data_IF_905663797633
#
_entry.id   IF_905663797633
#
_cell.length_a   1.000
_cell.length_b   1.000
_cell.length_c   1.000
_cell.angle_alpha   90.00
_cell.angle_beta   90.00
_cell.angle_gamma   90.00
#
_symmetry.space_group_name_H-M   'P 1'
#
loop_
_entity.id
_entity.type
_entity.pdbx_description
1 polymer ?
#
# COMPACT_ATOMS: atom_id res chain seq x y z
N UNK A 1 -18.59 -1.27 36.72
CA UNK A 1 -19.22 -1.93 36.41
C UNK A 1 -19.17 -2.07 34.74
N UNK A 2 -18.13 -2.36 33.94
CA UNK A 2 -18.19 -1.99 32.18
C UNK A 2 -17.85 -3.71 31.57
N UNK A 3 -19.12 -3.65 30.90
CA UNK A 3 -19.67 -5.15 30.56
C UNK A 3 -18.81 -5.75 29.89
N UNK A 4 -18.25 -7.04 29.66
CA UNK A 4 -17.38 -7.65 28.98
C UNK A 4 -18.29 -8.32 27.82
N UNK A 5 -19.35 -7.80 27.61
CA UNK A 5 -20.18 -8.16 26.84
C UNK A 5 -20.25 -7.72 25.25
N UNK A 6 -19.63 -6.85 25.15
CA UNK A 6 -19.38 -6.11 23.54
C UNK A 6 -18.33 -6.28 22.66
N UNK A 7 -16.95 -7.25 23.24
CA UNK A 7 -16.22 -7.65 22.74
C UNK A 7 -16.22 -8.26 21.55
N UNK A 8 -16.97 -9.43 21.38
CA UNK A 8 -17.48 -9.90 19.83
C UNK A 8 -18.52 -8.63 18.83
N UNK A 9 -18.74 -7.42 19.40
CA UNK A 9 -19.29 -6.48 18.75
C UNK A 9 -18.52 -5.75 18.27
N UNK A 10 -17.94 -5.58 18.85
CA UNK A 10 -16.41 -4.22 18.31
C UNK A 10 -15.38 -4.93 17.41
N UNK A 11 -15.35 -6.75 17.46
CA UNK A 11 -14.96 -7.20 16.32
C UNK A 11 -15.86 -7.49 15.01
N UNK A 12 -17.03 -7.81 15.33
CA UNK A 12 -17.79 -7.56 14.07
C UNK A 12 -17.61 -6.25 13.41
N UNK A 13 -17.86 -5.41 14.22
CA UNK A 13 -17.64 -3.71 13.49
C UNK A 13 -16.14 -3.73 12.76
N UNK A 14 -15.11 -3.95 13.48
CA UNK A 14 -14.07 -3.78 12.95
C UNK A 14 -13.78 -4.66 11.76
N UNK A 15 -14.71 -5.91 11.27
CA UNK A 15 -14.71 -6.85 10.53
C UNK A 15 -15.14 -6.14 9.49
N UNK A 16 -16.34 -6.02 9.77
CA UNK A 16 -17.34 -5.01 8.60
C UNK A 16 -16.71 -4.30 7.57
N UNK A 17 -15.37 -3.18 8.57
CA UNK A 17 -15.22 -1.97 7.67
C UNK A 17 -14.02 -2.91 6.72
N UNK A 18 -13.13 -4.18 7.10
CA UNK A 18 -12.08 -4.46 6.84
C UNK A 18 -13.36 -5.28 5.39
N UNK A 19 -13.89 -6.00 5.36
CA UNK A 19 -14.80 -6.29 4.69
C UNK A 19 -15.20 -5.33 3.38
N UNK A 20 -15.85 -4.43 3.89
CA UNK A 20 -16.17 -3.34 3.01
C UNK A 20 -14.66 -2.83 2.35
N UNK A 21 -14.04 -2.37 2.81
CA UNK A 21 -12.71 -2.24 2.43
C UNK A 21 -12.22 -2.93 1.34
N UNK A 22 -11.87 -4.29 1.17
CA UNK A 22 -11.75 -5.18 0.39
C UNK A 22 -12.44 -5.32 -0.72
N UNK A 23 -13.61 -4.97 -0.69
CA UNK A 23 -14.70 -4.82 -2.12
C UNK A 23 -15.00 -3.43 -2.57
N UNK A 24 -14.20 -2.50 -1.72
CA UNK A 24 -14.42 -1.36 -1.98
C UNK A 24 -14.04 -1.14 -3.52
N UNK A 25 -14.36 0.16 -4.35
CA UNK A 25 -13.30 0.60 -4.86
C UNK A 25 -12.15 0.85 -5.29
N UNK A 26 -11.60 1.54 -4.33
CA UNK A 26 -10.65 1.65 -4.06
C UNK A 26 -9.44 0.23 -4.07
N UNK A 27 -9.92 -0.43 -3.15
CA UNK A 27 -8.70 -1.76 -3.11
C UNK A 27 -8.48 -2.22 -4.62
N UNK A 28 -10.22 -2.44 -5.38
CA UNK A 28 -10.72 -4.04 -5.77
C UNK A 28 -10.22 -3.09 -7.44
N UNK A 29 -9.32 -1.73 -7.49
CA UNK A 29 -9.31 -1.07 -8.18
C UNK A 29 -7.38 -1.63 -8.72
N UNK A 30 -7.02 -2.09 -7.47
CA UNK A 30 -5.56 -2.73 -7.44
C UNK A 30 -5.33 -4.01 -7.35
N UNK A 31 -6.26 -4.62 -6.51
CA UNK A 31 -6.50 -5.54 -5.80
C UNK A 31 -6.57 -6.76 -7.19
N UNK A 32 -5.65 -7.74 -7.63
CA UNK A 32 -5.54 -8.62 -9.03
C UNK A 32 -6.19 -9.75 -8.46
N UNK A 33 -5.83 -10.22 -6.82
CA UNK A 33 -6.40 -11.08 -6.47
C UNK A 33 -8.00 -11.60 -5.89
N UNK A 34 -8.28 -10.17 -5.57
CA UNK A 34 -10.28 -10.38 -5.47
C UNK A 34 -10.69 -10.45 -7.14
N UNK A 35 -10.18 -9.39 -7.79
CA UNK A 35 -10.20 -9.23 -8.90
C UNK A 35 -10.52 -10.98 -9.90
N UNK A 36 -9.41 -12.05 -9.42
CA UNK A 36 -9.76 -13.00 -9.90
C UNK A 36 -9.77 -14.28 -9.37
N UNK A 37 -10.36 -14.27 -8.28
CA UNK A 37 -11.60 -15.04 -6.99
C UNK A 37 -13.18 -14.60 -7.88
N UNK A 38 -12.90 -13.30 -8.10
CA UNK A 38 -14.15 -12.65 -8.94
C UNK A 38 -14.83 -13.78 -9.80
N UNK A 39 -13.83 -14.41 -10.36
CA UNK A 39 -14.28 -15.02 -11.54
C UNK A 39 -13.95 -14.44 -13.32
N UNK A 40 -13.79 -15.21 -14.07
CA UNK A 40 -13.16 -14.61 -15.73
C UNK A 40 -14.05 -14.59 -16.28
N UNK A 41 -15.39 -14.07 -15.99
CA UNK A 41 -16.32 -13.63 -16.41
C UNK A 41 -16.44 -12.11 -16.50
N UNK A 42 -16.44 -11.83 -18.08
CA UNK A 42 -15.89 -10.46 -18.85
C UNK A 42 -17.12 -9.48 -17.72
N UNK A 43 -17.46 -9.93 -16.60
CA UNK A 43 -18.37 -8.49 -15.72
C UNK A 43 -17.82 -7.67 -15.42
N UNK A 44 -17.36 -6.57 -16.10
CA UNK A 44 -16.76 -5.32 -15.68
C UNK A 44 -17.76 -4.95 -14.46
N UNK A 45 -18.88 -4.95 -13.99
CA UNK A 45 -19.40 -5.01 -12.75
C UNK A 45 -18.77 -5.20 -11.39
N UNK A 46 -18.03 -6.48 -11.56
CA UNK A 46 -17.60 -7.24 -10.14
C UNK A 46 -18.31 -7.63 -8.64
N UNK A 47 -19.76 -7.84 -9.49
CA UNK A 47 -20.64 -8.19 -8.66
C UNK A 47 -20.85 -9.71 -8.31
N UNK A 48 -19.91 -10.64 -8.65
CA UNK A 48 -19.97 -11.86 -8.58
C UNK A 48 -19.72 -12.43 -7.09
N UNK A 49 -20.38 -13.41 -7.07
CA UNK A 49 -20.42 -13.91 -5.42
C UNK A 49 -18.80 -14.50 -5.18
N UNK A 50 -18.13 -14.46 -3.97
CA UNK A 50 -17.41 -14.90 -3.12
C UNK A 50 -17.47 -15.88 -2.32
N UNK A 51 -16.34 -16.86 -1.98
CA UNK A 51 -16.84 -17.69 -0.87
C UNK A 51 -16.34 -16.91 0.42
N UNK A 52 -16.85 -16.70 1.82
CA UNK A 52 -16.86 -15.85 2.58
C UNK A 52 -15.54 -16.32 3.88
N UNK A 53 -15.53 -17.47 3.45
CA UNK A 53 -14.92 -18.32 4.18
C UNK A 53 -12.81 -18.15 3.87
N UNK A 54 -13.02 -17.94 2.40
CA UNK A 54 -11.73 -17.40 1.37
C UNK A 54 -11.28 -16.23 1.78
N UNK A 55 -12.43 -15.17 1.90
CA UNK A 55 -11.97 -13.59 2.52
C UNK A 55 -11.66 -13.72 3.86
N UNK A 56 -12.38 -14.12 4.32
CA UNK A 56 -11.77 -14.41 6.00
C UNK A 56 -10.18 -15.09 6.37
N UNK A 57 -9.76 -15.86 5.54
CA UNK A 57 -8.53 -16.50 5.42
C UNK A 57 -7.40 -15.13 5.12
N UNK A 58 -7.70 -14.03 4.80
CA UNK A 58 -7.04 -12.70 3.83
C UNK A 58 -6.18 -12.63 5.45
N UNK A 59 -4.74 -11.98 5.66
CA UNK A 59 -3.96 -11.47 6.88
C UNK A 59 -4.10 -10.67 7.53
N UNK A 60 -5.38 -9.51 7.30
CA UNK A 60 -5.82 -8.10 7.83
C UNK A 60 -6.90 -8.87 8.83
N UNK A 61 -8.30 -9.49 8.10
CA UNK A 61 -9.34 -10.27 8.54
C UNK A 61 -8.59 -11.25 9.56
N UNK A 62 -8.18 -12.11 9.65
CA UNK A 62 -7.28 -12.90 10.17
C UNK A 62 -7.05 -12.09 12.17
N UNK A 63 -6.26 -11.51 11.89
CA UNK A 63 -6.06 -10.75 12.61
C UNK A 63 -6.50 -9.93 13.68
N UNK A 64 -7.75 -9.67 12.94
CA UNK A 64 -9.00 -9.21 13.50
C UNK A 64 -9.78 -10.33 14.07
N UNK A 65 -9.88 -10.76 13.46
CA UNK A 65 -10.48 -12.14 13.83
C UNK A 65 -9.97 -13.16 15.17
N UNK A 66 -8.70 -12.72 15.22
CA UNK A 66 -7.71 -13.64 16.48
C UNK A 66 -8.10 -12.31 17.63
N UNK A 67 -8.26 -10.97 17.42
CA UNK A 67 -9.02 -10.56 18.67
C UNK A 67 -10.00 -10.74 19.19
N UNK A 68 -10.81 -11.68 18.79
CA UNK A 68 -11.68 -12.04 19.73
C UNK A 68 -11.38 -13.28 20.97
N UNK A 69 -12.02 -12.37 21.97
CA UNK A 69 -11.61 -13.13 23.31
C UNK A 69 -11.27 -14.68 23.44
N UNK A 70 -10.15 -15.37 23.61
CA UNK A 70 -9.98 -15.77 24.21
C UNK A 70 -10.64 -16.49 25.63
N UNK A 71 -11.61 -17.03 25.47
CA UNK A 71 -12.32 -17.43 26.73
C UNK A 71 -11.72 -18.53 27.77
N UNK A 72 -10.25 -18.10 28.29
CA UNK A 72 -9.61 -18.89 29.25
C UNK A 72 -8.79 -19.94 28.32
N UNK A 73 -7.06 -20.13 29.11
CA UNK A 73 -6.14 -21.64 28.63
C UNK A 73 -7.12 -22.59 28.93
N UNK A 74 -7.65 -23.15 27.82
CA UNK A 74 -8.03 -24.99 27.71
C UNK A 74 -9.77 -24.78 27.06
N UNK A 75 -10.15 -24.02 26.68
CA UNK A 75 -11.26 -24.01 25.89
C UNK A 75 -10.98 -25.18 24.47
N UNK A 76 -11.69 -26.13 23.45
CA UNK A 76 -10.97 -26.35 22.59
C UNK A 76 -11.14 -25.22 21.37
N UNK A 77 -10.20 -25.38 20.38
CA UNK A 77 -10.36 -24.68 18.96
C UNK A 77 -12.32 -24.89 18.49
N UNK A 78 -12.99 -25.61 18.81
CA UNK A 78 -13.95 -25.92 18.13
C UNK A 78 -15.17 -25.20 18.47
N UNK A 79 -14.58 -24.58 20.02
CA UNK A 79 -15.83 -22.64 19.70
C UNK A 79 -15.26 -21.58 19.07
N UNK A 80 -14.46 -21.36 18.80
CA UNK A 80 -13.49 -20.39 17.83
C UNK A 80 -14.43 -20.68 16.27
N UNK A 81 -14.18 -22.10 15.98
CA UNK A 81 -15.02 -22.35 14.62
C UNK A 81 -16.07 -22.01 14.52
N UNK A 82 -16.92 -22.01 15.39
CA UNK A 82 -18.32 -22.13 15.34
C UNK A 82 -18.53 -20.45 16.02
N UNK A 83 -17.79 -19.99 16.33
CA UNK A 83 -17.83 -17.89 16.74
C UNK A 83 -17.36 -17.42 15.36
N UNK A 84 -16.54 -17.58 14.55
CA UNK A 84 -15.63 -16.85 13.48
C UNK A 84 -16.94 -17.06 12.44
N UNK A 85 -18.15 -18.01 11.92
CA UNK A 85 -19.06 -17.60 11.15
C UNK A 85 -19.98 -16.93 11.68
N UNK A 86 -20.48 -17.00 13.08
CA UNK A 86 -21.04 -15.94 13.18
C UNK A 86 -21.01 -14.37 12.96
N UNK A 87 -19.75 -13.62 13.55
CA UNK A 87 -19.23 -12.92 13.63
C UNK A 87 -19.03 -12.34 12.53
N UNK A 88 -18.73 -13.24 11.57
CA UNK A 88 -18.63 -12.56 9.80
C UNK A 88 -19.73 -12.33 8.86
N UNK A 89 -21.30 -13.29 9.52
CA UNK A 89 -22.13 -13.12 8.98
C UNK A 89 -23.14 -11.79 10.15
N UNK A 90 -22.45 -11.29 10.89
CA UNK A 90 -23.18 -9.94 12.38
C UNK A 90 -22.69 -8.91 11.11
N UNK A 91 -21.45 -9.28 10.75
CA UNK A 91 -20.44 -8.48 10.71
C UNK A 91 -21.05 -7.77 9.07
N UNK A 92 -21.35 -8.93 8.08
CA UNK A 92 -21.80 -8.74 6.62
C UNK A 92 -23.17 -7.94 6.51
N UNK A 93 -23.98 -8.53 8.07
CA UNK A 93 -25.64 -7.89 7.60
C UNK A 93 -25.49 -6.98 8.17
N UNK A 94 -24.56 -6.41 8.92
CA UNK A 94 -24.93 -5.21 9.41
C UNK A 94 -23.77 -3.86 8.06
N UNK A 95 -23.67 -4.67 6.99
CA UNK A 95 -22.93 -3.52 5.84
C UNK A 95 -24.12 -3.46 4.98
N UNK A 96 -24.21 -2.41 4.42
CA UNK A 96 -24.68 -1.94 3.64
C UNK A 96 -24.40 -1.63 2.02
N UNK A 97 -23.41 -1.77 2.34
CA UNK A 97 -21.65 -2.26 0.81
C UNK A 97 -22.21 -3.39 0.23
N UNK A 98 -22.35 -4.41 1.01
CA UNK A 98 -22.09 -6.27 0.70
C UNK A 98 -23.20 -6.67 0.87
N UNK A 99 -23.79 -7.58 -0.30
CA UNK A 99 -24.58 -8.58 0.19
C UNK A 99 -24.09 -10.01 0.46
N UNK A 100 -24.88 -10.61 0.91
CA UNK A 100 -25.11 -12.09 1.46
C UNK A 100 -26.08 -13.17 0.96
N UNK A 101 -25.10 -14.22 0.15
CA UNK A 101 -25.94 -15.24 -0.45
C UNK A 101 -27.10 -15.83 0.83
N UNK A 102 -27.65 -16.92 0.26
CA UNK A 102 -29.39 -17.17 1.06
C UNK A 102 -28.77 -18.27 1.86
N UNK A 103 -26.99 -18.78 1.96
CA UNK A 103 -26.74 -20.25 2.51
C UNK A 103 -25.90 -19.13 3.44
N UNK A 104 -25.82 -17.42 3.28
CA UNK A 104 -24.80 -17.44 4.02
C UNK A 104 -23.29 -17.42 4.07
N UNK A 105 -23.16 -18.55 3.17
CA UNK A 105 -21.78 -18.45 2.66
C UNK A 105 -20.51 -17.97 1.90
N UNK A 106 -21.16 -16.63 1.24
CA UNK A 106 -20.56 -16.17 -0.10
C UNK A 106 -21.29 -14.95 0.29
N UNK A 107 -20.18 -13.81 -0.30
CA UNK A 107 -20.33 -12.57 -0.26
C UNK A 107 -20.17 -11.59 -1.96
N UNK A 108 -20.83 -10.34 -1.80
CA UNK A 108 -20.76 -9.85 -2.99
C UNK A 108 -20.85 -8.48 -2.90
N UNK A 109 -20.98 -7.32 -3.74
CA UNK A 109 -20.84 -6.08 -4.17
C UNK A 109 -22.35 -5.91 -4.33
N UNK A 110 -22.80 -5.13 -3.03
CA UNK A 110 -24.52 -4.29 -3.31
C UNK A 110 -24.21 -3.18 -4.78
N UNK A 111 -23.17 -2.56 -4.79
CA UNK A 111 -23.41 -1.50 -5.85
C UNK A 111 -22.33 -2.15 -6.60
N UNK A 112 -22.15 -2.03 -8.18
CA UNK A 112 -21.61 -2.39 -9.01
C UNK A 112 -20.24 -1.44 -8.96
N UNK A 113 -19.26 -1.86 -9.18
CA UNK A 113 -18.06 -1.62 -9.45
C UNK A 113 -18.10 -0.12 -10.61
N UNK A 114 -17.41 1.12 -10.25
CA UNK A 114 -17.19 2.10 -11.38
C UNK A 114 -15.82 2.19 -11.23
N UNK A 115 -15.59 2.29 -12.39
CA UNK A 115 -14.13 2.80 -13.25
C UNK A 115 -14.27 4.35 -13.05
N UNK A 116 -13.54 4.72 -12.37
CA UNK A 116 -13.14 6.10 -11.99
C UNK A 116 -11.99 6.59 -13.19
N UNK A 117 -12.39 7.89 -13.69
CA UNK A 117 -11.13 8.63 -14.55
C UNK A 117 -9.94 9.07 -13.81
N UNK A 118 -8.69 8.81 -14.23
CA UNK A 118 -7.60 9.01 -13.58
C UNK A 118 -7.41 10.55 -13.31
N UNK A 119 -7.54 11.33 -13.90
CA UNK A 119 -7.95 12.82 -13.31
C UNK A 119 -8.62 13.29 -11.97
N UNK A 120 -10.05 12.24 -12.20
CA UNK A 120 -10.69 12.26 -10.63
C UNK A 120 -9.99 12.09 -9.94
N UNK A 121 -9.17 10.70 -10.01
CA UNK A 121 -8.83 9.74 -8.79
C UNK A 121 -7.60 11.09 -8.52
N UNK A 122 -6.94 11.08 -9.53
CA UNK A 122 -5.47 12.20 -8.67
C UNK A 122 -6.41 13.41 -8.51
N UNK A 123 -7.07 14.03 -8.59
CA UNK A 123 -7.98 15.16 -7.59
C UNK A 123 -8.29 14.38 -5.99
N UNK A 124 -8.83 13.35 -6.15
CA UNK A 124 -9.10 12.55 -4.28
C UNK A 124 -7.47 12.22 -4.25
N UNK A 125 -6.79 12.22 -4.60
CA UNK A 125 -5.16 11.73 -3.82
C UNK A 125 -4.29 12.96 -3.78
N UNK A 126 -3.71 12.47 -2.06
CA UNK A 126 -2.93 13.67 -1.74
C UNK A 126 -1.51 12.73 -1.78
N UNK A 127 -0.25 12.96 -1.98
CA UNK A 127 1.26 12.78 -1.90
C UNK A 127 1.77 13.94 -0.23
N UNK A 128 2.22 12.68 -0.22
CA UNK A 128 3.01 13.09 1.74
C UNK A 128 4.31 12.63 1.78
N UNK A 129 5.18 13.25 2.10
CA UNK A 129 6.57 13.71 2.38
C UNK A 129 7.01 14.34 3.13
N UNK A 130 8.12 14.23 4.12
CA UNK A 130 8.57 12.65 4.12
C UNK A 130 7.75 11.99 5.11
N UNK A 131 7.86 10.53 4.60
CA UNK A 131 6.83 9.39 5.47
C UNK A 131 8.18 8.93 5.81
N UNK A 132 8.07 8.38 7.35
CA UNK A 132 8.88 7.67 8.36
C UNK A 132 9.04 6.37 7.79
N UNK A 133 10.23 5.72 7.84
CA UNK A 133 10.59 4.36 7.41
C UNK A 133 9.59 3.32 8.40
N UNK A 134 9.31 3.40 9.53
CA UNK A 134 8.77 2.35 10.16
C UNK A 134 7.35 2.99 10.43
N UNK A 135 6.49 3.92 9.16
CA UNK A 135 5.27 4.60 9.27
C UNK A 135 4.23 3.41 8.50
N UNK A 136 3.18 3.24 9.58
CA UNK A 136 2.33 1.98 9.19
C UNK A 136 1.02 2.97 8.90
N UNK A 137 0.59 1.87 7.35
CA UNK A 137 -0.81 2.34 6.77
C UNK A 137 -1.79 3.07 8.22
N UNK A 138 -1.64 1.87 8.97
CA UNK A 138 -3.08 2.60 10.17
C UNK A 138 -2.53 4.33 10.64
N UNK A 139 -0.89 4.61 11.06
CA UNK A 139 -0.38 5.76 11.44
C UNK A 139 -1.11 6.93 10.50
N UNK A 140 -0.96 6.03 9.00
CA UNK A 140 -0.92 7.42 8.37
C UNK A 140 -2.40 7.69 8.30
N UNK A 141 -3.42 6.67 8.10
CA UNK A 141 -4.34 6.77 7.88
C UNK A 141 -4.79 7.95 9.08
N UNK A 142 -4.82 7.23 10.40
CA UNK A 142 -4.97 8.63 11.47
C UNK A 142 -4.78 9.72 11.58
N UNK A 143 -3.54 10.16 10.86
CA UNK A 143 -3.48 11.49 10.71
C UNK A 143 -4.20 12.12 9.53
N UNK A 144 -4.39 11.30 8.72
CA UNK A 144 -5.41 12.02 7.13
C UNK A 144 -6.96 11.87 7.77
N UNK A 145 -7.55 11.08 9.17
CA UNK A 145 -8.73 10.94 9.09
C UNK A 145 -9.39 12.12 9.62
N UNK A 146 -9.02 12.97 9.97
CA UNK A 146 -9.85 14.30 10.42
C UNK A 146 -9.72 15.27 9.41
N UNK A 147 -9.63 15.40 8.22
CA UNK A 147 -9.86 15.52 6.78
C UNK A 147 -10.80 15.38 5.95
N UNK A 148 -11.10 13.93 6.19
CA UNK A 148 -12.36 13.29 5.82
C UNK A 148 -11.80 11.51 5.64
N UNK A 149 -13.43 11.02 5.04
CA UNK A 149 -12.87 9.44 4.91
C UNK A 149 -11.86 9.20 3.84
N UNK A 150 -10.92 8.13 4.39
CA UNK A 150 -9.70 7.95 3.70
C UNK A 150 -9.97 6.46 3.01
N UNK A 151 -10.17 6.55 1.52
CA UNK A 151 -10.47 5.25 0.85
C UNK A 151 -9.49 5.06 0.61
N UNK A 152 -8.40 4.79 0.51
CA UNK A 152 -6.75 4.34 0.65
C UNK A 152 -5.91 4.96 0.44
N UNK A 153 -4.37 3.73 1.25
CA UNK A 153 -3.68 4.34 1.81
C UNK A 153 -1.96 3.87 1.19
N UNK A 154 -1.15 4.44 0.07
CA UNK A 154 -0.15 3.39 -0.53
C UNK A 154 0.78 4.10 0.22
N UNK A 155 2.00 3.25 0.45
CA UNK A 155 2.81 3.32 1.49
C UNK A 155 4.21 2.46 0.51
N UNK A 156 5.10 3.20 -0.42
CA UNK A 156 6.15 2.27 -1.33
C UNK A 156 7.05 2.34 -0.10
N UNK A 157 7.71 1.04 0.28
CA UNK A 157 8.69 0.73 0.92
C UNK A 157 10.38 1.16 0.43
N UNK A 158 10.66 1.82 1.83
CA UNK A 158 11.55 2.49 1.23
C UNK A 158 12.24 3.89 0.65
N UNK A 159 11.14 4.52 0.76
CA UNK A 159 10.97 5.56 -0.93
C UNK A 159 10.61 6.73 0.13
N UNK A 160 10.25 6.40 1.32
CA UNK A 160 10.45 8.17 2.02
C UNK A 160 8.73 9.28 1.61
N UNK A 161 7.83 8.20 1.21
CA UNK A 161 6.82 9.12 0.67
C UNK A 161 5.43 7.97 0.67
N UNK A 162 4.72 8.75 0.60
CA UNK A 162 3.16 7.75 1.00
C UNK A 162 2.45 8.92 -0.34
N UNK A 163 1.03 7.99 -0.66
CA UNK A 163 -0.24 8.35 -1.35
C UNK A 163 -1.14 8.12 -0.69
N UNK A 164 -1.93 9.08 0.04
CA UNK A 164 -3.73 8.85 0.26
C UNK A 164 -4.66 8.91 -0.58
N UNK A 165 -5.46 8.55 -0.81
CA UNK A 165 -6.54 8.88 -1.24
C UNK A 165 -7.93 8.86 -0.55
N UNK A 166 -8.93 9.98 -0.82
CA UNK A 166 -10.14 9.95 0.22
C UNK A 166 -11.66 9.51 -1.22
N UNK A 167 -12.32 9.54 -0.03
CA UNK A 167 -13.77 9.52 -1.00
C UNK A 167 -14.15 11.27 -1.90
N UNK A 168 -13.74 11.64 -0.93
CA UNK A 168 -14.01 12.92 -1.57
C UNK A 168 -12.84 13.91 -2.20
N UNK A 169 -13.03 14.83 -3.22
CA UNK A 169 -12.07 15.77 -3.63
C UNK A 169 -12.22 16.72 -2.60
N UNK A 170 -12.71 17.08 -2.09
CA UNK A 170 -12.82 18.77 -1.47
C UNK A 170 -11.79 18.24 0.38
N UNK A 171 -11.92 16.43 0.58
CA UNK A 171 -11.30 16.33 1.38
C UNK A 171 -9.87 15.97 1.63
N UNK A 172 -9.30 15.71 0.21
CA UNK A 172 -8.02 16.04 -0.42
C UNK A 172 -7.31 17.42 -0.15
N UNK A 173 -8.51 18.56 -0.63
CA UNK A 173 -7.79 19.63 -0.57
C UNK A 173 -8.11 20.06 1.11
N UNK A 174 -8.89 20.00 1.85
CA UNK A 174 -9.11 20.12 3.38
C UNK A 174 -7.38 19.83 3.49
N UNK A 175 -6.94 18.59 3.16
CA UNK A 175 -5.97 17.54 3.94
C UNK A 175 -4.51 18.32 3.33
N UNK A 176 -4.60 19.17 2.11
CA UNK A 176 -3.51 19.51 1.66
C UNK A 176 -3.85 20.94 2.65
N UNK A 177 -4.47 21.96 2.76
CA UNK A 177 -4.37 23.41 3.34
C UNK A 177 -3.80 23.05 4.68
N UNK A 178 -4.65 21.57 5.30
CA UNK A 178 -4.07 22.18 6.72
C UNK A 178 -2.93 21.62 7.28
N UNK A 179 -2.37 20.28 6.23
CA UNK A 179 -0.80 19.60 6.37
C UNK A 179 0.21 20.08 5.34
N UNK A 180 0.21 20.39 4.83
CA UNK A 180 0.99 21.04 4.15
C UNK A 180 2.00 22.13 4.61
N UNK A 181 3.43 21.81 4.72
CA UNK A 181 4.73 22.40 5.07
C UNK A 181 4.64 22.21 6.93
N UNK A 182 3.67 21.78 7.27
CA UNK A 182 3.35 21.68 9.06
C UNK A 182 4.53 19.91 9.51
N UNK A 183 5.04 20.04 10.38
CA UNK A 183 6.12 19.66 10.95
C UNK A 183 7.37 19.62 9.47
N UNK A 184 7.32 20.08 8.67
CA UNK A 184 8.23 20.12 7.64
C UNK A 184 7.77 18.47 6.36
N UNK A 185 6.53 18.78 6.92
CA UNK A 185 5.78 17.42 5.77
C UNK A 185 5.32 18.37 4.23
N UNK A 186 5.96 18.52 3.65
CA UNK A 186 4.98 18.77 2.15
C UNK A 186 3.91 17.45 2.00
N UNK A 187 2.50 18.28 1.51
CA UNK A 187 1.07 17.48 1.00
C UNK A 187 0.86 17.98 0.17
N UNK A 188 0.59 17.69 -0.82
CA UNK A 188 0.51 17.99 -2.48
C UNK A 188 -0.48 17.17 -3.12
N UNK A 189 -1.56 18.10 -3.59
CA UNK A 189 -2.37 16.96 -4.39
C UNK A 189 -1.95 15.88 -5.59
N UNK A 190 -2.17 14.73 -5.68
CA UNK A 190 -1.48 14.08 -6.96
C UNK A 190 -1.22 14.69 -8.06
N UNK A 191 -2.36 15.57 -8.52
CA UNK A 191 -1.76 16.16 -9.93
C UNK A 191 -1.11 17.26 -9.79
N UNK A 192 -0.36 18.10 -8.46
CA UNK A 192 0.68 18.98 -8.63
C UNK A 192 1.80 17.96 -8.47
N UNK A 193 1.86 17.31 -7.64
CA UNK A 193 3.12 16.27 -7.37
C UNK A 193 3.38 15.31 -8.88
N UNK A 194 2.79 15.29 -9.75
CA UNK A 194 2.69 14.59 -11.21
C UNK A 194 3.42 15.72 -11.62
N UNK A 195 2.82 16.91 -11.74
CA UNK A 195 3.75 18.17 -12.53
C UNK A 195 4.69 18.62 -12.03
N UNK A 196 5.22 18.51 -10.96
CA UNK A 196 6.89 18.94 -10.39
C UNK A 196 7.31 17.32 -10.77
N UNK A 197 6.76 16.30 -10.61
CA UNK A 197 8.11 15.16 -10.72
C UNK A 197 8.26 14.65 -12.62
N UNK A 198 7.36 15.36 -13.70
CA UNK A 198 7.19 15.34 -14.66
C UNK A 198 8.30 16.47 -15.49
N UNK A 199 8.17 17.71 -14.27
CA UNK A 199 9.07 18.76 -14.56
C UNK A 199 10.90 18.41 -14.50
N UNK A 200 11.10 17.80 -13.15
CA UNK A 200 12.02 16.97 -12.71
C UNK A 200 12.78 16.05 -14.26
N UNK A 201 12.23 15.55 -13.76
CA UNK A 201 12.95 14.16 -15.28
C UNK A 201 12.76 14.89 -16.27
N UNK A 202 12.00 16.16 -17.42
CA UNK A 202 12.49 16.60 -17.93
C UNK A 202 13.89 17.81 -18.08
N UNK A 203 13.65 18.14 -16.63
CA UNK A 203 15.47 18.68 -16.61
C UNK A 203 16.44 17.79 -16.60
N UNK A 204 16.46 16.64 -15.80
CA UNK A 204 17.41 15.83 -15.45
C UNK A 204 17.69 15.00 -17.32
N UNK A 205 16.62 14.96 -17.71
CA UNK A 205 17.06 14.52 -19.48
C UNK A 205 17.48 15.85 -20.28
N UNK A 206 17.34 17.01 -20.08
CA UNK A 206 17.24 18.01 -20.58
C UNK A 206 19.66 17.89 -21.29
N UNK A 207 19.69 18.32 -22.40
CA UNK A 207 21.05 18.14 -22.61
C UNK A 207 21.79 19.35 -22.00
N UNK A 208 21.62 20.12 -21.46
CA UNK A 208 22.70 20.83 -20.83
C UNK A 208 23.05 20.12 -18.83
N UNK A 209 21.98 19.31 -18.42
CA UNK A 209 22.29 18.49 -17.47
C UNK A 209 22.95 17.50 -17.72
N UNK A 210 22.74 16.68 -19.59
CA UNK A 210 23.83 15.51 -19.50
C UNK A 210 25.28 16.01 -20.24
N UNK A 211 25.16 17.30 -20.71
CA UNK A 211 26.69 17.75 -20.60
C UNK A 211 27.03 17.93 -19.61
N UNK A 212 26.77 18.99 -18.53
CA UNK A 212 27.29 19.15 -17.45
C UNK A 212 27.50 17.38 -16.11
N UNK A 213 26.48 16.85 -16.34
CA UNK A 213 27.49 15.61 -15.74
C UNK A 213 28.48 14.99 -16.52
N UNK A 214 28.59 15.27 -18.23
CA UNK A 214 29.50 14.58 -18.88
C UNK A 214 30.94 15.54 -18.69
N UNK A 215 31.00 16.60 -18.48
CA UNK A 215 32.05 17.80 -17.51
C UNK A 215 32.35 17.26 -16.85
N UNK A 216 31.99 16.82 -15.59
CA UNK A 216 32.23 15.79 -14.45
C UNK A 216 32.51 15.23 -14.17
N UNK A 217 32.30 14.24 -14.74
CA UNK A 217 32.95 13.22 -15.38
C UNK A 217 34.30 13.26 -15.73
N UNK A 218 34.51 13.56 -16.73
CA UNK A 218 35.61 14.04 -17.41
C UNK A 218 37.06 14.72 -16.42
N UNK A 219 36.07 15.53 -15.32
CA UNK A 219 37.23 16.41 -14.81
C UNK A 219 37.38 15.24 -13.70
N UNK A 220 36.72 14.73 -13.87
CA UNK A 220 36.98 13.10 -12.19
C UNK A 220 37.82 12.30 -12.87
N UNK A 221 37.59 11.95 -14.29
CA UNK A 221 38.69 11.25 -14.75
C UNK A 221 40.25 12.01 -15.01
N UNK A 222 40.08 12.60 -15.39
CA UNK A 222 41.69 13.83 -15.78
C UNK A 222 41.98 13.82 -14.39
N UNK A 223 41.46 13.69 -13.37
CA UNK A 223 42.24 14.39 -11.99
C UNK A 223 42.69 13.29 -11.07
N UNK A 224 42.39 11.68 -12.00
CA UNK A 224 42.19 10.38 -11.16
C UNK A 224 44.04 10.19 -11.43
N UNK A 225 44.54 9.68 -10.71
CA UNK A 225 46.26 9.57 -10.28
C UNK A 225 46.28 8.48 -11.51
N UNK A 226 46.98 8.48 -12.56
CA UNK A 226 47.53 7.81 -13.49
C UNK A 226 48.54 6.73 -12.63
N UNK A 227 48.08 5.56 -12.28
CA UNK A 227 48.96 4.60 -12.11
C UNK A 227 49.84 4.22 -13.03
N UNK A 228 50.94 4.41 -13.62
CA UNK A 228 52.05 3.85 -14.45
C UNK A 228 52.15 2.84 -14.56
N UNK A 229 51.45 1.58 -15.27
CA UNK A 229 52.00 0.18 -15.65
C UNK A 229 53.32 0.10 -16.59
N UNK A 230 54.19 -0.22 -15.63
CA UNK A 230 55.49 -0.81 -16.25
C UNK A 230 55.16 -2.09 -16.51
N UNK A 231 54.79 -2.52 -17.44
CA UNK A 231 54.58 -4.18 -18.05
C UNK A 231 56.07 -4.19 -18.44
N UNK A 232 56.76 -4.92 -17.71
CA UNK A 232 57.98 -6.01 -18.02
C UNK A 232 57.51 -7.71 -18.03
N UNK A 233 57.89 -8.29 -19.55
CA UNK A 233 57.01 -9.59 -19.99
C UNK A 233 57.82 -10.70 -19.50
N UNK A 234 57.41 -11.68 -19.03
CA UNK A 234 57.84 -12.90 -19.04
C UNK A 234 59.00 -13.73 -20.08
N UNK A 235 59.92 -14.13 -19.71
CA UNK A 235 59.90 -15.08 -20.24
C UNK A 235 61.94 -15.40 -20.69
N UNK A 236 62.77 -16.25 -19.73
CA UNK A 236 64.16 -17.43 -20.36
C UNK A 236 65.19 -16.46 -20.11
N UNK A 237 66.17 -16.99 -19.48
CA UNK A 237 67.36 -17.52 -19.42
C UNK A 237 67.98 -17.79 -18.60
N UNK A 238 68.98 -19.15 -18.26
CA UNK A 238 69.54 -20.47 -18.10
C UNK A 238 70.84 -19.48 -17.65
N UNK A 239 71.24 -20.14 -16.23
CA UNK A 239 72.62 -20.78 -16.35
C UNK A 239 73.28 -20.26 -15.22
N UNK A 240 73.95 -21.08 -14.43
CA UNK A 240 75.62 -20.99 -13.67
C UNK A 240 75.34 -20.46 -12.19
N UNK A 241 76.00 -20.58 -11.20
CA UNK A 241 76.93 -21.90 -10.98
C UNK A 241 77.61 -21.55 -9.83
N UNK A 242 77.58 -22.88 -8.36
CA UNK A 242 78.81 -22.56 -7.67
C UNK A 242 78.81 -22.07 -6.43
N UNK A 243 78.84 -22.53 -5.34
CA UNK A 243 80.13 -22.58 -3.71
C UNK A 243 79.99 -21.55 -2.89
N UNK A 244 79.95 -21.03 -1.95
CA UNK A 244 80.24 -22.06 -1.44
C UNK A 244 79.43 -22.31 -0.11
#
# INVERSE_FOLDING_TARGET
MASSDGAPDAVAAKLQKQLEYYFSDANLRRDAHLKGLAGADDDSTLRQWVDLEHVLAFSRARTILDELPSTTDGEPAKKRAKTIPSVALTATRASSALELSDDGTKIRRAQPYVEVDAKELAARTVYVEPVADDASIDSIQARFAPHGTVANVSLPRGRGFGFVEFEARESAQKAVAALDGVDGVAVLTKGEWERIDRRWKDLSRSPAVAQARRRRRNVAEAAAPKLGGSKIRPGSFAGKGGKK
#
